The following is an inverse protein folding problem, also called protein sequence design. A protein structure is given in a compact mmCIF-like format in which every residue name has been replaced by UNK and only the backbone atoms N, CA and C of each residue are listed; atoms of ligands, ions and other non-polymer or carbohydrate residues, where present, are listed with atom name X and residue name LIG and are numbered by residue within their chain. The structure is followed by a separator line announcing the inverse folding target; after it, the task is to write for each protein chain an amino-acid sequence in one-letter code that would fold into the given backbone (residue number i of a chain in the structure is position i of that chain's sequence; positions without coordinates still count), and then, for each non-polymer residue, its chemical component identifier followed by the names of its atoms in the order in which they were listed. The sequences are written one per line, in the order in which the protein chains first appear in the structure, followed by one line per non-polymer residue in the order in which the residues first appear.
data_IF_473795103581
#
_entry.id   IF_473795103581
#
_cell.length_a   1.000
_cell.length_b   1.000
_cell.length_c   1.000
_cell.angle_alpha   90.00
_cell.angle_beta   90.00
_cell.angle_gamma   90.00
#
_symmetry.space_group_name_H-M   'P 1'
#
loop_
_entity.id
_entity.type
_entity.pdbx_description
1 polymer ?
#
# COMPACT_ATOMS: atom_id res chain seq x y z
N UNK A 1 -32.37 14.26 -45.00
CA UNK A 1 -31.47 14.91 -44.22
C UNK A 1 -31.71 15.23 -42.87
N UNK A 2 -33.15 15.42 -42.04
CA UNK A 2 -33.39 15.95 -40.78
C UNK A 2 -33.03 14.72 -39.91
N UNK A 3 -33.30 13.43 -40.00
CA UNK A 3 -33.19 12.60 -39.70
C UNK A 3 -31.76 11.96 -39.25
N UNK A 4 -31.14 11.62 -40.31
CA UNK A 4 -29.55 11.64 -40.06
C UNK A 4 -28.91 12.53 -39.59
N UNK A 5 -29.10 13.33 -39.31
CA UNK A 5 -28.70 14.56 -38.20
C UNK A 5 -29.11 14.32 -36.65
N UNK A 6 -30.29 14.11 -36.64
CA UNK A 6 -30.89 13.16 -35.20
C UNK A 6 -29.98 11.95 -34.53
N UNK A 7 -29.74 11.21 -36.17
CA UNK A 7 -29.31 9.60 -35.33
C UNK A 7 -27.65 10.23 -34.79
N UNK A 8 -27.01 11.24 -35.52
CA UNK A 8 -25.91 11.65 -35.52
C UNK A 8 -25.49 12.09 -34.27
N UNK A 9 -27.05 13.38 -33.64
CA UNK A 9 -26.36 13.74 -32.62
C UNK A 9 -26.62 12.93 -31.69
N UNK A 10 -27.27 11.63 -31.36
CA UNK A 10 -27.79 10.86 -30.63
C UNK A 10 -26.30 9.96 -29.94
N UNK A 11 -25.78 9.33 -31.34
CA UNK A 11 -24.45 9.01 -31.25
C UNK A 11 -23.25 9.60 -30.34
N UNK A 12 -23.52 11.35 -31.15
CA UNK A 12 -22.11 11.81 -30.24
C UNK A 12 -22.34 12.28 -28.89
N UNK A 13 -23.69 12.42 -28.10
CA UNK A 13 -24.09 12.57 -27.39
C UNK A 13 -23.82 11.00 -26.60
N UNK A 14 -24.60 9.97 -27.01
CA UNK A 14 -23.53 8.88 -26.33
C UNK A 14 -22.26 8.44 -26.23
N UNK A 15 -21.65 8.65 -27.81
CA UNK A 15 -20.05 9.04 -27.24
C UNK A 15 -19.51 9.62 -26.46
N UNK A 16 -19.85 10.73 -25.84
CA UNK A 16 -19.67 11.38 -25.19
C UNK A 16 -19.81 11.02 -23.80
N UNK A 17 -20.82 10.35 -23.30
CA UNK A 17 -20.99 10.12 -21.97
C UNK A 17 -20.61 9.06 -21.61
N UNK A 18 -20.29 8.29 -22.89
CA UNK A 18 -19.58 6.68 -22.79
C UNK A 18 -17.44 7.37 -22.71
N UNK A 19 -17.60 8.41 -22.96
CA UNK A 19 -15.91 9.02 -22.96
C UNK A 19 -15.89 9.34 -21.24
N UNK A 20 -17.41 10.12 -20.85
CA UNK A 20 -17.28 11.16 -19.96
C UNK A 20 -16.90 10.09 -18.59
N UNK A 21 -17.54 8.88 -19.02
CA UNK A 21 -17.78 7.47 -17.73
C UNK A 21 -16.63 6.81 -17.73
N UNK A 22 -15.89 6.93 -18.86
CA UNK A 22 -14.24 6.01 -19.10
C UNK A 22 -13.60 7.16 -18.18
N UNK A 23 -13.22 8.41 -18.17
CA UNK A 23 -12.65 9.77 -17.78
C UNK A 23 -13.16 9.65 -16.41
N UNK A 24 -14.20 9.43 -15.78
CA UNK A 24 -14.66 9.33 -14.55
C UNK A 24 -14.27 8.38 -13.96
N UNK A 25 -13.88 7.02 -14.63
CA UNK A 25 -13.65 5.72 -14.10
C UNK A 25 -12.17 5.90 -14.05
N UNK A 26 -11.12 6.35 -14.79
CA UNK A 26 -9.92 7.03 -14.88
C UNK A 26 -9.20 7.51 -13.77
N UNK A 27 -10.26 8.53 -13.49
CA UNK A 27 -10.10 9.85 -12.23
C UNK A 27 -10.40 9.76 -10.80
N UNK A 28 -10.96 8.28 -10.76
CA UNK A 28 -11.68 8.01 -9.84
C UNK A 28 -12.69 9.03 -9.08
N UNK A 29 -13.05 9.72 -9.52
CA UNK A 29 -13.85 11.15 -9.25
C UNK A 29 -15.02 10.73 -10.18
N UNK A 30 -15.83 9.54 -9.77
CA UNK A 30 -17.49 9.60 -9.79
C UNK A 30 -18.28 10.57 -8.69
N UNK A 31 -18.26 11.43 -8.97
CA UNK A 31 -19.09 12.37 -8.11
C UNK A 31 -20.40 11.33 -8.06
N UNK A 32 -21.11 11.09 -6.55
CA UNK A 32 -22.23 10.69 -6.04
C UNK A 32 -23.28 11.34 -6.82
N UNK A 33 -24.41 10.71 -8.24
CA UNK A 33 -25.37 11.75 -8.45
C UNK A 33 -26.64 11.48 -7.39
N UNK A 34 -26.06 12.26 -6.06
CA UNK A 34 -27.14 12.44 -5.54
C UNK A 34 -28.27 13.29 -5.97
N UNK A 35 -29.40 12.32 -5.25
CA UNK A 35 -31.12 12.44 -6.43
C UNK A 35 -31.59 13.64 -5.15
N UNK A 36 -31.62 14.67 -5.81
CA UNK A 36 -32.26 16.15 -5.29
C UNK A 36 -33.54 16.10 -4.39
N UNK A 37 -33.94 14.82 -4.45
CA UNK A 37 -35.32 14.24 -3.99
C UNK A 37 -35.57 13.72 -2.72
N UNK A 38 -34.11 12.33 -2.62
CA UNK A 38 -33.75 12.27 -1.83
C UNK A 38 -34.21 13.02 -0.03
N UNK A 39 -34.41 11.87 0.77
CA UNK A 39 -34.27 12.34 2.35
C UNK A 39 -32.87 13.10 2.73
N UNK A 40 -32.48 13.88 4.03
CA UNK A 40 -31.44 14.07 4.42
C UNK A 40 -30.58 12.78 4.91
N UNK A 41 -30.96 11.81 5.40
CA UNK A 41 -30.89 10.63 6.10
C UNK A 41 -30.40 9.75 4.45
N UNK A 42 -31.46 9.74 3.49
CA UNK A 42 -30.65 8.74 2.27
C UNK A 42 -29.27 9.43 1.69
N UNK A 43 -29.38 10.92 1.46
CA UNK A 43 -28.17 11.32 0.83
C UNK A 43 -26.85 11.53 1.87
N UNK A 44 -26.87 11.50 2.75
CA UNK A 44 -25.67 10.89 4.18
C UNK A 44 -25.54 9.96 3.61
N UNK A 45 -26.53 8.54 3.75
CA UNK A 45 -25.99 7.03 3.35
C UNK A 45 -25.34 6.73 2.76
N UNK A 46 -25.91 7.81 1.02
CA UNK A 46 -24.97 7.52 -0.68
C UNK A 46 -23.81 7.94 -0.47
N UNK A 47 -23.66 9.21 0.62
CA UNK A 47 -22.44 9.77 0.64
C UNK A 47 -20.99 8.71 1.24
N UNK A 48 -22.28 8.17 2.39
CA UNK A 48 -20.66 7.72 3.16
C UNK A 48 -20.51 6.39 2.59
N UNK A 49 -21.66 5.59 1.94
CA UNK A 49 -21.35 4.29 1.31
C UNK A 49 -20.31 4.74 0.14
N UNK A 50 -21.18 5.87 -0.76
CA UNK A 50 -19.09 6.24 -1.79
C UNK A 50 -18.19 6.74 -1.30
N UNK A 51 -17.77 7.37 -0.20
CA UNK A 51 -16.79 7.50 0.51
C UNK A 51 -16.14 6.32 1.02
N UNK A 52 -17.08 5.55 1.21
CA UNK A 52 -16.61 3.61 1.80
C UNK A 52 -15.87 3.20 0.27
N UNK A 53 -16.55 3.08 -0.33
CA UNK A 53 -16.39 2.86 -1.62
C UNK A 53 -15.23 3.23 -2.38
N UNK A 54 -15.05 4.29 -2.36
CA UNK A 54 -13.99 4.88 -2.17
C UNK A 54 -12.28 4.88 -1.45
N UNK A 55 -12.51 4.67 -0.58
CA UNK A 55 -11.69 4.49 0.20
C UNK A 55 -11.38 2.86 0.10
N UNK A 56 -12.68 1.72 -0.07
CA UNK A 56 -12.33 0.45 -0.15
C UNK A 56 -11.35 0.29 -1.17
N UNK A 57 -11.47 1.00 -2.51
CA UNK A 57 -10.68 0.89 -4.07
C UNK A 57 -9.28 1.33 -4.43
N UNK A 58 -9.54 2.41 -2.95
CA UNK A 58 -7.79 2.97 -2.83
C UNK A 58 -7.17 2.06 -1.96
N UNK A 59 -7.45 0.98 -1.58
CA UNK A 59 -6.66 -0.16 -0.81
C UNK A 59 -6.49 -1.50 -1.45
N UNK A 60 -5.39 -1.59 -2.42
CA UNK A 60 -5.74 -2.38 -3.22
C UNK A 60 -5.54 -3.98 -2.29
N UNK A 61 -5.89 -4.67 -1.98
CA UNK A 61 -6.27 -5.94 -1.22
C UNK A 61 -6.50 -7.20 -2.32
N UNK A 62 -4.33 -7.22 -2.28
CA UNK A 62 -4.84 -8.43 -3.30
C UNK A 62 -3.78 -9.32 -2.40
N UNK A 63 -3.84 -10.50 -3.01
CA UNK A 63 -3.13 -11.97 -2.85
C UNK A 63 -1.50 -11.76 -3.36
N UNK A 64 -0.65 -11.24 -3.23
CA UNK A 64 0.33 -10.81 -4.29
C UNK A 64 0.56 -12.04 -4.74
N UNK A 65 0.48 -12.24 -6.11
CA UNK A 65 1.29 -13.30 -6.99
C UNK A 65 2.62 -13.45 -7.08
N UNK A 66 3.57 -12.56 -6.29
CA UNK A 66 4.79 -12.58 -5.78
C UNK A 66 5.35 -13.78 -4.86
N UNK A 67 6.33 -14.37 -5.27
CA UNK A 67 7.27 -15.65 -4.89
C UNK A 67 8.27 -14.82 -4.47
N UNK A 68 8.48 -15.41 -2.94
CA UNK A 68 10.32 -15.36 -2.24
C UNK A 68 11.02 -15.37 -3.05
N UNK A 69 10.85 -16.50 -3.81
CA UNK A 69 11.65 -17.02 -5.44
C UNK A 69 11.89 -15.79 -6.68
N UNK A 70 11.04 -15.18 -6.84
CA UNK A 70 10.78 -14.10 -7.36
C UNK A 70 11.88 -12.73 -7.03
N UNK A 71 12.16 -12.77 -5.79
CA UNK A 71 12.38 -11.51 -5.43
C UNK A 71 13.98 -11.95 -5.53
N UNK A 72 14.65 -10.91 -5.95
CA UNK A 72 16.26 -11.58 -6.38
C UNK A 72 17.15 -10.62 -6.09
N UNK A 73 18.32 -11.26 -5.03
CA UNK A 73 19.01 -10.05 -4.66
C UNK A 73 18.51 -9.97 -2.83
N UNK A 74 18.77 -9.24 -2.43
CA UNK A 74 18.55 -8.23 -1.03
C UNK A 74 18.32 -9.49 0.08
N UNK A 75 19.07 -10.31 0.25
CA UNK A 75 18.95 -11.71 0.92
C UNK A 75 19.33 -11.57 2.41
N UNK A 76 19.82 -10.25 3.03
CA UNK A 76 20.08 -10.10 4.27
C UNK A 76 18.30 -9.32 4.59
N UNK A 77 18.00 -8.55 3.94
CA UNK A 77 16.24 -7.84 4.22
C UNK A 77 15.50 -9.18 3.95
N UNK A 78 15.87 -9.81 3.47
CA UNK A 78 14.54 -11.61 3.70
C UNK A 78 14.92 -12.24 4.51
N UNK A 79 16.07 -12.59 4.83
CA UNK A 79 16.50 -13.20 6.32
C UNK A 79 16.13 -12.39 7.42
N UNK A 80 16.21 -11.08 7.81
CA UNK A 80 15.88 -10.42 8.94
C UNK A 80 13.74 -9.83 8.81
N UNK A 81 12.97 -10.02 7.80
CA UNK A 81 11.78 -10.42 7.33
C UNK A 81 11.60 -11.66 7.71
N UNK A 82 12.26 -12.66 7.42
CA UNK A 82 11.44 -13.89 8.02
C UNK A 82 11.67 -14.28 9.08
N UNK A 83 12.93 -13.62 10.16
CA UNK A 83 12.72 -13.79 11.29
C UNK A 83 11.85 -12.67 11.95
N UNK A 84 11.99 -11.67 11.71
CA UNK A 84 10.87 -10.60 12.64
C UNK A 84 9.28 -11.17 11.88
N UNK A 85 9.26 -11.65 11.10
CA UNK A 85 7.17 -11.62 10.72
C UNK A 85 7.26 -13.26 10.13
N UNK A 86 7.95 -13.51 9.74
CA UNK A 86 7.50 -15.30 9.06
C UNK A 86 7.52 -16.74 10.13
N UNK A 87 8.68 -16.32 10.99
CA UNK A 87 9.18 -17.10 12.11
C UNK A 87 7.87 -17.03 13.11
N UNK A 88 7.96 -15.90 14.34
CA UNK A 88 6.89 -15.66 15.04
C UNK A 88 5.36 -15.86 14.57
N UNK A 89 5.37 -15.33 13.08
CA UNK A 89 3.50 -16.03 12.73
C UNK A 89 3.32 -17.29 13.13
N UNK A 90 5.05 -18.31 12.51
CA UNK A 90 4.58 -19.88 12.25
C UNK A 90 4.65 -20.19 13.45
N UNK A 91 5.63 -19.70 14.26
CA UNK A 91 6.14 -20.55 16.17
C UNK A 91 5.83 -19.27 17.05
N UNK A 92 4.55 -18.54 16.91
CA UNK A 92 4.95 -17.75 18.33
C UNK A 92 5.15 -17.97 19.51
N UNK A 93 5.01 -19.45 19.66
CA UNK A 93 5.61 -20.40 21.21
C UNK A 93 6.97 -20.16 21.52
N UNK A 94 7.97 -19.68 20.31
CA UNK A 94 9.19 -19.30 20.10
C UNK A 94 9.48 -17.75 20.95
N UNK A 95 8.76 -17.22 21.09
CA UNK A 95 8.91 -15.43 21.03
C UNK A 95 7.92 -14.81 22.03
N UNK A 96 8.30 -15.98 23.62
CA UNK A 96 7.41 -15.21 24.93
C UNK A 96 7.44 -13.89 25.08
N UNK A 97 8.45 -12.90 24.61
CA UNK A 97 8.88 -11.73 25.03
C UNK A 97 8.48 -10.83 23.48
N UNK A 98 7.46 -11.31 22.43
CA UNK A 98 6.80 -10.61 21.29
C UNK A 98 7.61 -11.03 20.20
N UNK A 99 7.38 -10.20 19.51
CA UNK A 99 8.11 -9.92 18.30
C UNK A 99 7.60 -8.48 17.66
N UNK A 100 8.72 -7.41 16.80
CA UNK A 100 8.18 -7.02 15.87
C UNK A 100 7.00 -6.56 15.15
N UNK A 101 6.04 -5.59 15.29
CA UNK A 101 5.03 -5.15 14.12
C UNK A 101 4.81 -4.47 13.30
N UNK A 102 6.05 -3.69 13.38
CA UNK A 102 6.12 -2.07 12.91
C UNK A 102 7.67 -2.59 12.56
N UNK A 103 7.58 -2.69 10.96
CA UNK A 103 8.94 -2.75 10.58
C UNK A 103 9.09 -1.59 9.24
N UNK A 104 10.56 -0.90 9.29
CA UNK A 104 10.87 0.21 8.29
C UNK A 104 12.04 -0.55 7.08
N UNK A 105 11.25 -0.30 5.76
CA UNK A 105 12.18 -0.72 4.85
C UNK A 105 12.83 0.73 4.38
N UNK A 106 13.72 0.63 4.53
CA UNK A 106 14.61 1.42 3.76
C UNK A 106 15.88 1.66 3.24
N UNK A 107 15.92 2.62 1.91
CA UNK A 107 17.31 1.89 0.82
C UNK A 107 16.54 2.94 -0.17
N UNK A 108 17.86 2.60 -1.49
CA UNK A 108 17.57 3.85 -2.63
C UNK A 108 16.53 3.44 -3.16
N UNK A 109 15.71 4.49 -4.44
CA UNK A 109 14.67 4.06 -5.09
C UNK A 109 15.01 3.09 -5.90
N UNK A 110 13.75 1.87 -6.41
CA UNK A 110 14.02 0.85 -7.22
C UNK A 110 14.65 -0.40 -6.98
N UNK A 111 14.94 -0.74 -5.49
CA UNK A 111 15.27 -1.79 -5.04
C UNK A 111 14.43 -2.98 -4.22
N UNK A 112 13.15 -2.76 -4.58
CA UNK A 112 11.95 -3.61 -4.91
C UNK A 112 11.81 -3.82 -3.42
N UNK A 113 11.43 -2.88 -2.27
CA UNK A 113 10.89 -2.90 -0.91
C UNK A 113 9.97 -3.39 -1.08
N UNK A 114 8.69 -2.86 -2.27
CA UNK A 114 7.47 -3.10 -2.30
C UNK A 114 7.25 -4.55 -2.68
N UNK A 115 8.14 -4.70 -3.67
CA UNK A 115 7.95 -6.56 -4.56
C UNK A 115 8.42 -7.36 -2.96
N UNK A 116 9.15 -6.84 -1.85
CA UNK A 116 9.90 -7.93 -1.03
C UNK A 116 8.77 -7.74 -0.06
N UNK A 117 7.67 -6.70 0.67
CA UNK A 117 6.58 -6.80 1.26
C UNK A 117 5.70 -7.55 0.57
N UNK A 118 5.08 -7.76 -0.71
CA UNK A 118 4.28 -8.43 -1.30
C UNK A 118 4.67 -9.93 -1.11
N UNK A 119 5.56 -10.20 -1.67
CA UNK A 119 6.38 -11.84 -1.25
C UNK A 119 6.63 -12.31 0.52
N UNK A 120 6.68 -11.07 1.26
CA UNK A 120 6.26 -11.62 2.85
C UNK A 120 5.11 -11.93 2.92
N UNK A 121 3.70 -11.16 2.27
CA UNK A 121 2.24 -11.33 2.31
C UNK A 121 2.51 -12.76 2.05
N UNK A 122 2.66 -13.19 0.52
CA UNK A 122 2.51 -14.43 0.19
C UNK A 122 2.70 -15.66 0.92
N UNK A 123 4.50 -15.77 1.92
CA UNK A 123 4.86 -16.75 2.23
C UNK A 123 3.77 -17.03 3.48
N UNK A 124 3.53 -16.15 3.76
CA UNK A 124 2.53 -16.23 5.34
C UNK A 124 1.00 -16.71 4.79
N UNK A 125 0.53 -16.63 3.55
CA UNK A 125 -0.48 -16.85 2.69
C UNK A 125 -1.57 -15.64 3.79
N UNK A 126 -1.28 -14.67 3.26
CA UNK A 126 -1.72 -13.49 4.53
C UNK A 126 -2.38 -12.64 3.11
N UNK A 127 -2.70 -11.44 4.05
CA UNK A 127 -3.80 -10.23 3.11
C UNK A 127 -2.35 -9.36 3.09
N UNK A 128 -2.19 -8.53 1.73
CA UNK A 128 -1.38 -7.52 1.88
C UNK A 128 -2.37 -6.74 1.52
N UNK A 129 -2.02 -5.28 2.18
CA UNK A 129 -2.64 -4.10 2.10
C UNK A 129 -1.68 -3.05 1.57
N UNK A 130 -1.74 -2.49 0.52
CA UNK A 130 -1.19 -1.69 -0.14
C UNK A 130 -1.85 -0.36 -0.27
N UNK A 131 -0.88 0.53 0.36
CA UNK A 131 -1.60 1.88 0.26
C UNK A 131 -0.26 2.27 0.71
N UNK A 132 -0.26 4.33 -0.43
CA UNK A 132 0.06 5.01 -0.97
C UNK A 132 0.45 6.47 -0.26
N UNK A 133 1.60 6.66 1.08
CA UNK A 133 1.31 7.60 1.90
C UNK A 133 1.47 8.63 1.35
N UNK A 134 1.54 9.36 0.10
CA UNK A 134 1.31 10.54 -1.05
C UNK A 134 -0.31 10.83 -1.45
N UNK A 135 -0.86 9.47 -1.63
CA UNK A 135 -2.42 9.43 -1.96
C UNK A 135 -3.01 9.75 -0.41
N UNK A 136 -2.42 9.36 0.63
CA UNK A 136 -3.11 9.49 2.01
C UNK A 136 -3.42 11.08 2.01
N UNK A 137 -1.88 11.77 1.97
CA UNK A 137 -1.74 13.02 2.34
C UNK A 137 -2.90 13.62 1.20
N UNK A 138 -2.72 13.78 -0.37
CA UNK A 138 -3.45 14.38 -0.92
C UNK A 138 -4.83 14.31 -1.19
N UNK A 139 -5.49 13.44 -0.96
CA UNK A 139 -6.94 13.05 -0.84
C UNK A 139 -7.50 13.34 0.42
N UNK A 140 -6.30 13.29 0.99
CA UNK A 140 -7.62 13.12 2.71
C UNK A 140 -7.82 14.94 3.45
N UNK A 141 -7.53 15.64 2.88
CA UNK A 141 -7.38 16.95 3.53
C UNK A 141 -8.50 17.60 3.91
N UNK A 142 -8.59 17.26 5.13
CA UNK A 142 -9.90 17.77 6.25
C UNK A 142 -10.24 16.31 6.99
N UNK A 143 -10.22 15.15 6.20
CA UNK A 143 -10.60 13.82 7.21
C UNK A 143 -9.63 12.86 7.07
N UNK A 144 -8.51 13.34 7.39
CA UNK A 144 -7.12 12.25 7.27
C UNK A 144 -6.90 11.49 8.24
N UNK A 145 -7.38 12.67 9.59
CA UNK A 145 -7.38 11.51 10.86
C UNK A 145 -8.09 10.01 11.07
N UNK A 146 -9.20 10.57 10.79
CA UNK A 146 -10.44 9.62 10.47
C UNK A 146 -9.99 8.70 9.41
N UNK A 147 -9.67 8.63 8.46
CA UNK A 147 -9.43 7.89 7.71
C UNK A 147 -7.97 6.93 7.88
N UNK A 148 -7.33 7.20 8.71
CA UNK A 148 -6.15 6.66 9.11
C UNK A 148 -6.51 5.95 10.07
N UNK A 149 -7.55 6.40 11.14
CA UNK A 149 -7.85 5.11 12.35
C UNK A 149 -9.03 3.98 11.19
N UNK A 150 -9.64 4.53 10.50
CA UNK A 150 -10.59 3.71 9.46
C UNK A 150 -9.58 2.40 8.42
N UNK A 151 -8.26 2.61 7.93
CA UNK A 151 -7.36 1.92 7.60
C UNK A 151 -6.87 0.88 8.47
N UNK A 152 -6.31 1.48 9.58
CA UNK A 152 -6.30 0.58 10.78
C UNK A 152 -6.89 -0.25 11.06
N UNK A 153 -8.45 -0.01 11.45
CA UNK A 153 -9.01 -0.46 12.41
C UNK A 153 -10.04 -1.80 10.88
N UNK A 154 -9.96 -1.44 9.82
CA UNK A 154 -10.34 -2.42 8.51
C UNK A 154 -9.27 -3.86 8.64
N UNK A 155 -7.66 -3.39 8.69
CA UNK A 155 -6.75 -4.12 8.88
C UNK A 155 -7.03 -5.36 10.02
N UNK A 156 -7.28 -4.51 11.39
CA UNK A 156 -7.37 -5.22 12.31
C UNK A 156 -8.52 -6.44 12.21
N UNK A 157 -9.78 -6.16 11.72
CA UNK A 157 -10.93 -6.27 10.91
C UNK A 157 -10.63 -7.68 10.45
N UNK A 158 -9.99 -7.71 9.24
CA UNK A 158 -9.38 -8.31 8.59
C UNK A 158 -8.46 -10.03 9.08
N UNK A 159 -7.59 -8.94 9.54
CA UNK A 159 -6.75 -10.29 10.63
C UNK A 159 -7.60 -10.89 12.15
N UNK A 160 -8.54 -10.37 12.75
CA UNK A 160 -9.53 -11.14 13.18
C UNK A 160 -10.51 -12.26 12.27
N UNK A 161 -10.86 -11.71 11.66
CA UNK A 161 -12.32 -12.61 10.79
C UNK A 161 -11.28 -13.65 9.85
N UNK A 162 -10.27 -13.27 9.56
CA UNK A 162 -9.67 -14.60 8.69
C UNK A 162 -9.21 -15.35 9.30
N UNK A 163 -8.91 -14.94 10.44
CA UNK A 163 -7.37 -15.62 11.08
C UNK A 163 -6.27 -15.98 10.58
N UNK A 164 -5.77 -15.02 9.42
CA UNK A 164 -4.58 -14.37 8.38
C UNK A 164 -4.24 -13.44 8.56
N UNK A 165 -2.67 -14.00 8.65
CA UNK A 165 -1.37 -12.38 9.00
C UNK A 165 -2.45 -11.66 7.87
N UNK A 166 -1.81 -9.97 8.21
CA UNK A 166 -2.10 -8.68 7.53
C UNK A 166 -0.94 -8.01 7.08
N UNK A 167 -0.65 -7.65 6.27
CA UNK A 167 0.60 -6.81 5.90
C UNK A 167 0.10 -5.92 5.77
N UNK A 168 0.00 -4.66 6.37
CA UNK A 168 -0.13 -2.80 5.93
C UNK A 168 0.74 -2.65 5.39
N UNK A 169 1.19 -2.66 4.40
CA UNK A 169 1.51 -1.78 3.77
C UNK A 169 1.61 -0.32 3.30
N UNK A 170 2.60 0.33 3.61
CA UNK A 170 3.09 1.96 3.19
C UNK A 170 3.99 2.50 2.46
N UNK A 171 4.17 2.75 1.69
CA UNK A 171 5.03 3.17 0.49
C UNK A 171 4.58 4.76 0.72
N UNK A 172 6.11 5.25 0.67
CA UNK A 172 6.33 6.70 0.69
C UNK A 172 6.55 7.11 1.64
N UNK A 173 6.44 6.44 3.19
CA UNK A 173 6.08 6.97 4.30
C UNK A 173 6.97 8.69 4.68
N UNK A 174 7.68 8.74 3.70
CA UNK A 174 8.32 10.05 4.16
C UNK A 174 7.35 11.39 3.62
N UNK A 175 6.12 10.97 2.76
CA UNK A 175 5.16 12.02 2.55
C UNK A 175 4.47 12.03 3.38
N UNK A 176 3.89 11.23 4.00
CA UNK A 176 2.88 10.86 5.27
C UNK A 176 3.42 11.37 6.76
N UNK A 177 4.92 10.70 6.91
CA UNK A 177 5.46 11.16 8.27
C UNK A 177 6.35 12.35 8.33
N UNK A 178 7.39 13.00 7.02
CA UNK A 178 7.96 13.82 6.87
C UNK A 178 8.69 15.06 7.74
N UNK A 179 9.36 15.60 8.36
CA UNK A 179 9.34 16.76 9.07
C UNK A 179 8.78 17.43 8.38
N UNK A 180 8.21 19.06 8.06
CA UNK A 180 7.91 19.77 7.39
C UNK A 180 7.32 21.23 7.94
N UNK A 181 8.42 22.14 7.63
CA UNK A 181 8.52 23.70 8.41
C UNK A 181 7.32 24.34 8.24
N UNK A 182 6.08 23.89 7.70
CA UNK A 182 5.10 24.53 7.88
C UNK A 182 3.87 23.77 7.60
N UNK A 183 3.50 22.89 8.76
CA UNK A 183 2.34 21.99 8.76
C UNK A 183 1.09 22.74 9.16
N UNK A 184 0.05 22.44 8.30
CA UNK A 184 -1.12 22.64 8.68
C UNK A 184 -1.88 21.75 9.72
N UNK A 185 -2.54 22.46 10.47
CA UNK A 185 -2.79 21.46 11.94
C UNK A 185 -3.80 19.92 11.45
N UNK A 186 -4.09 19.83 10.23
CA UNK A 186 -4.52 18.66 9.78
C UNK A 186 -3.84 17.36 9.33
N UNK A 187 -2.31 17.80 9.42
CA UNK A 187 -1.00 17.04 8.96
C UNK A 187 -0.58 16.25 10.05
N UNK A 188 -0.51 17.10 11.70
CA UNK A 188 0.34 17.13 12.66
C UNK A 188 -0.98 16.04 13.18
N UNK A 189 -2.56 16.28 13.68
CA UNK A 189 -3.35 15.50 13.82
C UNK A 189 -3.56 13.70 12.86
N UNK A 190 -3.17 14.07 11.57
CA UNK A 190 -2.96 12.59 11.27
C UNK A 190 -1.60 11.57 11.26
N UNK A 191 -0.73 12.51 11.99
CA UNK A 191 0.61 12.27 12.28
C UNK A 191 0.67 11.22 13.94
N UNK A 192 -0.31 12.17 14.52
CA UNK A 192 -0.77 11.93 15.89
C UNK A 192 -1.42 10.34 15.68
N UNK A 193 -2.62 10.26 14.78
CA UNK A 193 -3.32 8.95 14.91
C UNK A 193 -2.66 8.17 14.22
N UNK A 194 -1.77 8.48 13.35
CA UNK A 194 -0.56 7.24 12.98
C UNK A 194 0.25 6.40 13.94
N UNK A 195 0.81 7.64 14.57
CA UNK A 195 1.42 7.00 15.83
C UNK A 195 0.49 6.21 17.03
N UNK A 196 -0.36 7.04 17.36
CA UNK A 196 -1.39 5.73 18.13
C UNK A 196 -2.21 4.66 17.83
N UNK A 197 -2.17 4.54 16.06
CA UNK A 197 -2.38 3.26 15.50
C UNK A 197 -1.12 2.48 15.71
N UNK A 198 0.01 2.86 16.05
CA UNK A 198 1.08 1.65 15.87
C UNK A 198 1.65 1.43 17.05
N UNK A 199 1.04 2.38 17.95
CA UNK A 199 1.36 1.73 19.46
C UNK A 199 0.08 0.69 19.59
N UNK A 200 -0.51 0.55 19.22
CA UNK A 200 -1.93 0.47 19.56
C UNK A 200 -1.79 -1.47 18.42
N UNK A 201 -0.68 -1.44 17.93
CA UNK A 201 -0.29 -2.75 17.41
C UNK A 201 0.92 -3.22 18.15
N UNK A 202 1.85 -2.37 18.59
CA UNK A 202 2.98 -2.87 19.29
C UNK A 202 2.41 -3.22 20.76
N UNK A 203 1.33 -3.29 21.40
CA UNK A 203 1.16 -3.34 22.67
C UNK A 203 0.71 -4.76 23.16
N UNK A 204 1.89 -5.11 24.46
CA UNK A 204 1.38 -6.33 24.77
C UNK A 204 0.02 -6.49 24.60
N UNK A 205 -0.19 -8.05 24.40
CA UNK A 205 -1.44 -9.17 25.09
C UNK A 205 -2.19 -9.09 23.75
N UNK A 206 -2.37 -8.66 22.58
CA UNK A 206 -3.05 -8.74 21.27
C UNK A 206 -2.09 -9.83 20.46
N UNK A 207 -2.99 -11.15 20.56
CA UNK A 207 -2.78 -12.07 19.35
C UNK A 207 -2.82 -11.80 17.93
N UNK A 208 -3.12 -10.01 17.95
CA UNK A 208 -3.66 -10.12 15.88
C UNK A 208 -2.24 -9.86 15.56
N UNK A 209 -1.95 -10.71 14.33
CA UNK A 209 -1.63 -10.86 13.14
C UNK A 209 -1.33 -9.51 12.48
N UNK A 210 -1.44 -8.50 13.06
CA UNK A 210 -1.33 -7.66 12.03
C UNK A 210 0.08 -6.49 11.76
N UNK A 211 0.75 -7.01 10.71
CA UNK A 211 2.17 -5.99 10.61
C UNK A 211 1.65 -4.56 9.48
N UNK A 212 2.55 -4.02 9.69
CA UNK A 212 2.92 -2.50 9.30
C UNK A 212 4.28 -2.44 9.16
N UNK A 213 4.25 -2.39 7.63
CA UNK A 213 5.95 -2.23 6.99
C UNK A 213 5.20 -1.04 6.23
N UNK A 214 6.12 0.12 6.83
CA UNK A 214 6.57 0.87 6.08
C UNK A 214 7.50 1.13 4.81
N UNK A 215 7.49 1.81 3.90
CA UNK A 215 9.01 1.71 3.25
C UNK A 215 9.28 3.63 2.83
N UNK A 216 10.64 3.79 3.08
CA UNK A 216 11.05 5.28 2.35
C UNK A 216 12.19 4.69 1.58
N UNK A 217 12.65 5.84 0.83
CA UNK A 217 14.10 6.36 0.07
C UNK A 217 14.43 7.33 1.30
N UNK A 218 14.26 7.90 1.98
CA UNK A 218 14.53 9.05 2.69
C UNK A 218 14.48 8.54 4.25
N UNK A 219 15.10 7.99 4.85
CA UNK A 219 15.22 7.49 6.26
C UNK A 219 14.98 8.36 6.94
N UNK A 220 16.00 9.83 6.80
CA UNK A 220 16.75 11.32 7.52
C UNK A 220 15.49 11.77 7.47
N UNK A 221 14.42 11.84 6.74
CA UNK A 221 13.40 13.07 6.44
C UNK A 221 12.23 12.37 7.61
N UNK A 222 12.31 11.41 8.42
CA UNK A 222 11.38 10.60 8.97
C UNK A 222 11.88 10.99 10.54
N UNK A 223 10.56 11.72 11.61
CA UNK A 223 10.67 12.10 13.23
C UNK A 223 11.39 10.90 13.85
N UNK A 224 11.44 11.38 15.17
CA UNK A 224 12.66 10.72 15.89
C UNK A 224 10.84 9.52 16.60
N UNK A 225 9.97 10.09 17.18
CA UNK A 225 9.44 9.81 17.71
C UNK A 225 8.36 8.48 16.51
N UNK A 226 8.52 8.35 14.91
CA UNK A 226 8.10 7.46 14.16
C UNK A 226 9.39 6.33 13.83
N UNK A 227 10.22 6.66 14.07
CA UNK A 227 11.00 6.10 14.34
C UNK A 227 11.47 4.62 15.55
N UNK A 228 10.93 5.43 16.69
CA UNK A 228 11.01 4.70 17.54
C UNK A 228 9.81 3.30 17.37
N UNK A 229 8.68 4.02 17.07
CA UNK A 229 7.67 2.41 16.45
C UNK A 229 7.77 1.41 15.82
N UNK A 230 8.50 2.00 14.54
CA UNK A 230 9.32 0.70 13.69
C UNK A 230 10.47 0.22 14.48
N UNK A 231 10.12 -0.82 14.82
CA UNK A 231 10.81 -1.59 16.29
C UNK A 231 12.49 -2.15 15.26
N UNK A 232 11.71 -2.61 14.02
CA UNK A 232 13.08 -3.41 13.01
C UNK A 232 13.22 -2.49 11.69
N UNK A 233 14.25 -2.49 11.95
CA UNK A 233 14.55 -1.30 10.46
C UNK A 233 15.27 -2.18 9.38
N UNK A 234 15.07 -2.39 7.94
CA UNK A 234 15.94 -3.21 7.12
C UNK A 234 16.07 -2.47 5.99
N UNK A 235 17.49 -2.52 5.72
CA UNK A 235 18.24 -1.54 5.02
C UNK A 235 18.10 -2.61 3.73
N UNK A 236 17.61 -1.87 2.46
CA UNK A 236 17.39 -2.77 1.14
C UNK A 236 18.44 -2.47 0.02
N UNK A 237 19.66 -2.60 -0.14
CA UNK A 237 20.31 -2.38 -0.95
C UNK A 237 20.23 -2.23 -2.13
N UNK A 238 20.88 -1.50 -3.23
CA UNK A 238 21.21 -2.27 -4.47
C UNK A 238 21.36 -3.08 -4.61
N UNK A 239 21.10 -3.94 -5.76
CA UNK A 239 21.76 -5.25 -6.17
C UNK A 239 22.43 -5.36 -6.71
N UNK A 240 23.25 -6.21 -6.18
CA UNK A 240 25.02 -6.73 -6.84
C UNK A 240 24.83 -6.71 -8.32
N UNK A 241 26.34 -7.16 -9.01
CA UNK A 241 26.12 -7.49 -10.32
C UNK A 241 25.47 -8.98 -10.93
N UNK A 242 25.50 -9.70 -9.84
CA UNK A 242 25.10 -11.04 -9.99
C UNK A 242 23.65 -10.80 -10.06
N UNK A 243 22.94 -10.12 -8.94
CA UNK A 243 21.68 -10.23 -8.81
C UNK A 243 21.29 -9.61 -9.92
N UNK A 244 21.94 -8.74 -10.34
CA UNK A 244 21.35 -7.56 -11.86
C UNK A 244 21.19 -8.70 -13.05
N UNK A 245 22.18 -9.63 -12.86
CA UNK A 245 22.64 -10.72 -14.24
C UNK A 245 21.02 -11.80 -14.31
N UNK A 246 20.51 -12.02 -12.80
CA UNK A 246 19.39 -13.02 -12.92
C UNK A 246 18.20 -12.20 -12.80
N UNK A 247 18.06 -11.22 -12.43
CA UNK A 247 17.03 -10.03 -12.89
C UNK A 247 17.06 -9.89 -14.46
N UNK A 248 17.45 -9.34 -14.59
CA UNK A 248 17.72 -9.34 -16.34
C UNK A 248 16.99 -11.22 -17.11
N UNK A 249 17.97 -11.98 -16.50
CA UNK A 249 17.62 -13.38 -17.24
C UNK A 249 16.30 -13.70 -16.81
N UNK A 250 15.45 -13.28 -15.56
CA UNK A 250 14.36 -13.50 -15.11
C UNK A 250 13.52 -12.27 -16.34
N UNK A 251 13.57 -11.38 -16.52
CA UNK A 251 12.58 -10.31 -17.15
C UNK A 251 12.58 -10.55 -18.72
N UNK A 252 13.65 -11.08 -19.19
CA UNK A 252 13.97 -11.17 -20.31
C UNK A 252 13.48 -12.77 -21.07
N UNK A 253 13.62 -13.45 -20.31
CA UNK A 253 13.16 -15.16 -20.41
C UNK A 253 12.20 -15.57 -21.50
N UNK A 254 10.87 -14.00 -21.61
CA UNK A 254 10.03 -14.03 -22.44
C UNK A 254 10.17 -13.10 -23.74
N UNK A 255 11.20 -12.33 -23.38
CA UNK A 255 11.69 -11.81 -24.91
C UNK A 255 12.76 -12.88 -25.89
N UNK A 256 12.53 -12.74 -26.90
CA UNK A 256 13.49 -12.93 -28.09
C UNK A 256 14.41 -12.46 -28.71
N UNK A 257 15.68 -12.40 -27.61
CA UNK A 257 16.64 -11.57 -27.76
C UNK A 257 17.67 -11.43 -29.08
N UNK A 258 18.03 -10.72 -29.69
CA UNK A 258 19.23 -10.89 -30.69
C UNK A 258 20.42 -11.51 -30.07
N UNK A 259 21.20 -12.46 -30.70
CA UNK A 259 21.83 -14.05 -29.98
C UNK A 259 23.09 -12.91 -29.81
N UNK A 260 23.20 -11.58 -29.64
CA UNK A 260 24.49 -10.85 -29.62
C UNK A 260 24.12 -10.35 -27.96
N UNK A 261 22.87 -10.22 -27.96
CA UNK A 261 22.53 -9.51 -26.32
C UNK A 261 22.73 -10.87 -25.29
N UNK A 262 23.70 -10.81 -24.06
CA UNK A 262 24.02 -11.51 -23.30
C UNK A 262 23.58 -11.03 -21.80
N UNK A 263 22.87 -11.23 -20.69
CA UNK A 263 22.42 -10.85 -19.18
C UNK A 263 23.78 -10.06 -18.92
N UNK A 264 25.15 -11.18 -18.92
CA UNK A 264 25.83 -10.20 -18.66
C UNK A 264 26.38 -9.13 -18.97
N UNK A 265 25.96 -8.95 -20.12
CA UNK A 265 26.20 -7.72 -20.77
C UNK A 265 25.60 -6.12 -20.11
N UNK A 266 24.08 -6.86 -20.24
CA UNK A 266 23.74 -5.63 -19.70
C UNK A 266 23.45 -5.44 -17.94
N UNK A 267 24.14 -6.07 -17.28
CA UNK A 267 24.24 -6.07 -15.91
C UNK A 267 24.90 -5.24 -15.74
#
# INVERSE_FOLDING_TARGET
DSQLNKIYTERVKSYRNRINALQAVQSGDVEPTIDPTASPEEQRATLANHQKNNFENMIMKERPDVRWTDVIGVDDAKNALRESIVYPTKRSDLFPLGWPRGILLYGPPGCGKTVLAAATANELDGYFINVDGSTMMSKWLGEAEKNVAKLFKMARSYADRESKPVILFIDELDSLLGERTNEIGGEVRSRNQFLTELDGINGKGKDTKLYVIGATNKPWSLDHPFLRRFQKRIYVSLPTLESREKLFTLYTNKLKLDGRVRSHTLA
#
